data_IF_364958678063
#
_entry.id   IF_364958678063
#
_cell.length_a   1.000
_cell.length_b   1.000
_cell.length_c   1.000
_cell.angle_alpha   90.00
_cell.angle_beta   90.00
_cell.angle_gamma   90.00
#
_symmetry.space_group_name_H-M   'P 1'
#
loop_
_entity.id
_entity.type
_entity.pdbx_description
1 polymer ?
#
# COMPACT_ATOMS: atom_id res chain seq x y z
N UNK A 1 -2.39 10.37 12.36
CA UNK A 1 -2.96 12.03 12.27
C UNK A 1 -2.40 13.18 10.78
N UNK A 2 -3.77 13.21 10.50
CA UNK A 2 -4.05 13.91 9.47
C UNK A 2 -2.89 14.85 9.39
N UNK A 3 -1.78 15.66 8.07
CA UNK A 3 -0.91 16.61 8.53
C UNK A 3 -2.26 17.99 7.35
N UNK A 4 -2.25 18.72 8.49
CA UNK A 4 -3.51 20.13 7.84
C UNK A 4 -1.91 20.92 7.53
N UNK A 5 -2.02 21.29 6.07
CA UNK A 5 -1.23 22.29 5.43
C UNK A 5 -2.48 23.94 5.26
N UNK A 6 -2.30 24.87 6.02
CA UNK A 6 -2.45 26.16 5.39
C UNK A 6 -1.74 26.79 5.03
N UNK A 7 -2.09 27.40 3.81
CA UNK A 7 -1.74 28.07 2.54
C UNK A 7 -2.20 29.41 2.97
N UNK A 8 -1.43 30.56 2.48
CA UNK A 8 -2.24 31.99 2.22
C UNK A 8 -2.87 32.74 1.30
N UNK A 9 -3.69 32.36 1.27
CA UNK A 9 -3.99 33.18 -0.53
C UNK A 9 -2.97 34.06 -0.87
N UNK A 10 -2.64 33.64 -2.46
CA UNK A 10 -1.30 34.76 -2.87
C UNK A 10 -2.48 36.01 -2.99
N UNK A 11 -1.47 37.51 -2.47
CA UNK A 11 -2.12 38.91 -3.19
C UNK A 11 -1.87 38.82 -4.35
N UNK A 12 -1.22 38.45 -5.52
CA UNK A 12 -0.93 38.69 -6.76
C UNK A 12 -2.10 38.08 -7.87
N UNK A 13 -2.74 38.92 -8.14
CA UNK A 13 -3.25 37.77 -9.85
C UNK A 13 -2.76 38.35 -10.88
N UNK A 14 -1.72 37.23 -11.38
CA UNK A 14 -1.35 37.17 -12.06
C UNK A 14 -0.98 35.66 -12.67
N UNK A 15 -0.28 35.48 -13.89
CA UNK A 15 -0.39 33.82 -14.04
C UNK A 15 0.65 33.33 -13.69
N UNK A 16 0.79 32.82 -12.20
CA UNK A 16 1.52 32.30 -11.27
C UNK A 16 0.38 30.58 -10.91
N UNK A 17 0.67 29.86 -12.38
CA UNK A 17 0.12 28.69 -11.85
C UNK A 17 0.48 27.71 -11.08
N UNK A 18 -0.18 28.28 -9.81
CA UNK A 18 0.13 27.02 -8.80
C UNK A 18 -0.55 26.15 -8.86
N UNK A 19 -0.44 24.89 -9.81
CA UNK A 19 -1.02 23.72 -8.96
C UNK A 19 -0.80 22.67 -7.59
N UNK A 20 -1.24 22.99 -7.05
CA UNK A 20 -1.57 22.11 -5.50
C UNK A 20 -3.49 21.34 -6.31
N UNK A 21 -3.57 20.21 -5.75
CA UNK A 21 -2.78 19.57 -5.56
C UNK A 21 -1.78 18.44 -6.70
N UNK A 22 -0.90 17.96 -6.29
CA UNK A 22 -0.09 16.80 -7.64
C UNK A 22 -1.37 16.33 -8.54
N UNK A 23 -1.03 16.29 -9.49
CA UNK A 23 -1.85 15.53 -10.52
C UNK A 23 -2.08 13.74 -10.22
N UNK A 24 -1.07 13.53 -9.43
CA UNK A 24 -1.13 11.58 -9.44
C UNK A 24 -1.69 11.48 -7.83
N UNK A 25 -2.12 12.57 -7.10
CA UNK A 25 -2.31 12.25 -5.64
C UNK A 25 -4.54 12.15 -5.54
N UNK A 26 -4.10 10.21 -5.31
CA UNK A 26 -5.36 10.00 -5.40
C UNK A 26 -6.26 9.45 -3.92
N UNK A 27 -6.03 10.00 -3.29
CA UNK A 27 -6.40 10.01 -2.03
C UNK A 27 -6.57 11.42 -1.01
N UNK A 28 -6.71 12.90 -1.42
CA UNK A 28 -7.00 14.08 -0.63
C UNK A 28 -8.21 14.28 -0.41
N UNK A 29 -8.62 14.99 0.46
CA UNK A 29 -9.85 16.08 0.55
C UNK A 29 -9.60 17.78 0.19
N UNK A 30 -10.03 18.24 -0.59
CA UNK A 30 -9.75 19.76 -0.46
C UNK A 30 -11.06 20.01 0.34
N UNK A 31 -11.47 21.57 0.40
CA UNK A 31 -12.38 22.57 1.34
C UNK A 31 -11.67 23.90 1.13
N UNK A 32 -12.92 24.87 0.58
CA UNK A 32 -12.56 25.97 0.79
C UNK A 32 -13.77 26.56 1.79
N UNK A 33 -13.36 26.99 3.13
CA UNK A 33 -14.02 27.48 4.22
C UNK A 33 -14.32 28.19 3.86
N UNK A 34 -15.76 28.80 3.82
CA UNK A 34 -16.27 30.10 3.73
C UNK A 34 -16.75 30.11 5.23
N UNK A 35 -16.03 31.04 6.54
CA UNK A 35 -16.23 31.50 7.60
C UNK A 35 -17.47 32.20 7.95
N UNK A 36 -18.68 32.24 8.46
CA UNK A 36 -19.25 33.01 9.18
C UNK A 36 -18.91 34.29 10.32
N UNK A 37 -17.87 34.81 9.91
CA UNK A 37 -16.91 35.34 11.21
C UNK A 37 -16.74 37.08 9.85
N UNK A 38 -17.41 37.78 10.40
CA UNK A 38 -16.62 39.49 9.82
C UNK A 38 -15.47 39.79 8.64
N UNK A 39 -14.97 39.77 8.07
CA UNK A 39 -14.25 40.16 6.98
C UNK A 39 -13.00 38.99 7.64
N UNK A 40 -13.37 37.62 7.77
CA UNK A 40 -12.32 36.36 7.25
C UNK A 40 -12.59 36.40 5.98
N UNK A 41 -11.49 36.26 5.68
CA UNK A 41 -11.21 35.81 4.27
C UNK A 41 -11.30 34.24 4.02
N UNK A 42 -11.85 33.62 2.61
CA UNK A 42 -11.90 32.13 2.87
C UNK A 42 -11.15 31.35 2.89
N UNK A 43 -10.69 29.96 3.43
CA UNK A 43 -10.12 29.49 3.80
C UNK A 43 -9.72 28.27 2.44
N UNK A 44 -8.56 27.98 2.18
CA UNK A 44 -8.23 26.79 1.20
C UNK A 44 -7.52 25.77 2.43
N UNK A 45 -8.13 24.34 2.56
CA UNK A 45 -7.94 23.33 3.72
C UNK A 45 -7.81 22.33 2.55
N UNK A 46 -6.92 21.61 2.89
CA UNK A 46 -6.42 20.75 2.04
C UNK A 46 -5.51 19.30 2.97
N UNK A 47 -6.00 18.29 2.92
CA UNK A 47 -6.22 16.81 4.49
C UNK A 47 -5.16 15.87 3.25
N UNK A 48 -4.31 15.36 3.57
CA UNK A 48 -4.15 14.39 2.91
C UNK A 48 -3.50 12.94 4.13
N UNK A 49 -3.49 11.95 3.83
CA UNK A 49 -2.92 10.91 4.82
C UNK A 49 -1.36 11.25 4.37
N UNK A 50 -1.14 10.63 5.64
CA UNK A 50 0.95 10.71 5.77
C UNK A 50 0.97 9.80 4.84
N UNK A 51 2.42 9.64 4.17
CA UNK A 51 3.34 9.14 2.75
C UNK A 51 3.60 7.47 3.79
N UNK A 52 3.48 7.01 2.41
CA UNK A 52 3.87 5.02 3.26
C UNK A 52 5.43 5.26 3.81
N UNK A 53 5.45 4.20 5.38
CA UNK A 53 6.83 4.19 5.38
C UNK A 53 7.64 2.96 5.33
N UNK A 54 8.66 2.93 4.96
CA UNK A 54 9.36 1.38 4.59
C UNK A 54 9.19 0.85 5.72
N UNK A 55 8.67 -0.88 5.38
CA UNK A 55 8.37 -2.09 5.93
C UNK A 55 6.37 -1.30 6.55
N UNK A 56 6.04 -0.64 6.48
CA UNK A 56 4.52 -0.77 6.56
C UNK A 56 3.75 -1.51 5.75
N UNK A 57 2.83 -2.14 6.81
CA UNK A 57 1.93 -3.27 6.34
C UNK A 57 0.75 -2.93 6.41
N UNK A 58 0.22 -3.02 5.61
CA UNK A 58 -1.47 -2.76 5.65
C UNK A 58 -2.38 -3.02 3.87
N UNK A 59 -3.59 -3.02 3.86
CA UNK A 59 -4.41 -2.77 2.45
C UNK A 59 -3.71 -2.43 1.50
N UNK A 60 -3.36 -3.02 0.69
CA UNK A 60 -2.96 -2.46 -0.81
C UNK A 60 -3.60 -1.48 -1.01
N UNK A 61 -4.91 -1.03 -1.11
CA UNK A 61 -5.16 0.25 -1.56
C UNK A 61 -4.94 1.29 -0.70
N UNK A 62 -4.71 1.18 0.73
CA UNK A 62 -4.37 2.45 1.19
C UNK A 62 -2.75 2.69 0.72
N UNK A 63 -1.81 1.56 0.79
CA UNK A 63 -0.54 1.81 1.13
C UNK A 63 -0.53 2.76 -0.64
N UNK A 64 -0.56 2.00 -1.33
CA UNK A 64 -0.88 2.70 -2.68
C UNK A 64 -1.14 3.91 -3.43
N UNK A 65 -2.13 4.36 -2.11
CA UNK A 65 -2.36 5.28 -2.29
C UNK A 65 -1.89 6.22 -2.15
N UNK A 66 -1.00 6.30 -0.78
CA UNK A 66 -0.08 6.73 -0.15
C UNK A 66 1.51 6.96 -0.44
N UNK A 67 1.44 5.71 -1.22
CA UNK A 67 2.97 5.14 -1.85
C UNK A 67 3.12 6.52 -3.70
N UNK A 68 4.15 7.51 -3.14
CA UNK A 68 4.03 8.41 -4.33
C UNK A 68 5.72 9.05 -4.83
N UNK A 69 5.96 8.54 -5.74
CA UNK A 69 7.36 8.56 -6.12
C UNK A 69 8.16 8.58 -4.91
N UNK A 70 8.26 7.78 -4.20
CA UNK A 70 8.90 7.76 -2.88
C UNK A 70 10.12 6.78 -3.26
N UNK A 71 10.14 5.91 -4.00
CA UNK A 71 10.75 4.48 -4.52
C UNK A 71 10.49 3.77 -3.89
N UNK A 72 9.34 3.49 -3.21
CA UNK A 72 8.85 2.16 -2.85
C UNK A 72 7.84 1.65 -3.86
N UNK A 73 7.86 0.08 -3.47
CA UNK A 73 6.71 -0.63 -3.91
C UNK A 73 6.06 -1.29 -2.60
N UNK A 74 4.40 -1.39 -3.45
CA UNK A 74 3.73 -1.78 -2.69
C UNK A 74 3.53 -3.80 -2.92
N UNK A 75 4.12 -4.34 -2.15
CA UNK A 75 4.35 -5.67 -2.51
C UNK A 75 3.13 -6.48 -1.55
N UNK A 76 2.25 -7.60 -2.53
CA UNK A 76 1.38 -8.16 -1.80
C UNK A 76 1.82 -9.51 -1.23
N UNK A 77 1.81 -9.76 -0.06
CA UNK A 77 2.25 -10.75 0.65
C UNK A 77 1.26 -11.79 1.47
N UNK A 78 1.04 -12.84 0.94
CA UNK A 78 1.34 -13.65 0.23
C UNK A 78 0.67 -13.04 -1.61
N UNK A 79 1.58 -13.45 -2.26
CA UNK A 79 1.28 -12.90 -3.74
C UNK A 79 0.09 -12.66 -4.47
N UNK A 80 -0.39 -11.18 -4.82
CA UNK A 80 -1.08 -11.39 -5.75
C UNK A 80 -1.92 -12.31 -6.59
N UNK A 81 -1.16 -13.02 -7.08
CA UNK A 81 -1.49 -14.14 -8.14
C UNK A 81 -1.59 -15.66 -7.06
N UNK A 82 -1.26 -15.84 -5.89
CA UNK A 82 -1.49 -16.84 -5.21
C UNK A 82 -2.86 -16.18 -4.19
N UNK A 83 -3.18 -15.13 -3.98
CA UNK A 83 -4.45 -15.19 -3.50
C UNK A 83 -5.30 -15.40 -4.02
N UNK A 84 -5.46 -14.51 -5.79
CA UNK A 84 -6.43 -14.83 -6.75
C UNK A 84 -6.53 -16.54 -7.19
N UNK A 85 -5.44 -17.11 -6.95
CA UNK A 85 -6.06 -18.87 -7.08
C UNK A 85 -6.87 -19.47 -6.06
N UNK A 86 -6.54 -18.81 -4.78
CA UNK A 86 -7.31 -19.06 -3.62
C UNK A 86 -8.75 -18.89 -3.28
N UNK A 87 -8.59 -17.55 -3.93
CA UNK A 87 -10.08 -16.79 -3.97
C UNK A 87 -10.73 -18.03 -4.99
N UNK A 88 -10.31 -18.56 -5.86
CA UNK A 88 -11.14 -18.96 -7.05
C UNK A 88 -11.41 -20.65 -6.81
N UNK A 89 -10.54 -21.31 -6.21
CA UNK A 89 -10.59 -22.17 -4.97
C UNK A 89 -11.47 -22.06 -3.80
N UNK A 90 -11.71 -21.00 -3.03
CA UNK A 90 -12.97 -21.05 -2.13
C UNK A 90 -14.02 -20.32 -2.51
N UNK A 91 -14.38 -19.65 -3.54
CA UNK A 91 -15.68 -18.95 -3.77
C UNK A 91 -16.15 -19.46 -5.10
N UNK A 92 -15.15 -20.57 -5.92
CA UNK A 92 -15.72 -21.29 -7.45
C UNK A 92 -16.42 -20.00 -8.24
N UNK A 93 -17.51 -20.93 -9.17
CA UNK A 93 -17.99 -19.76 -10.43
C UNK A 93 -18.55 -19.06 -10.31
N UNK A 94 -19.21 -18.92 -8.55
CA UNK A 94 -20.12 -17.53 -8.26
C UNK A 94 -19.54 -15.86 -8.58
N UNK A 95 -18.52 -16.26 -8.02
CA UNK A 95 -17.13 -15.43 -8.06
C UNK A 95 -16.89 -14.86 -9.14
N UNK A 96 -17.14 -13.23 -10.02
CA UNK A 96 -16.54 -12.73 -11.07
C UNK A 96 -15.09 -12.61 -10.62
N UNK A 97 -14.24 -12.35 -12.41
CA UNK A 97 -12.92 -12.01 -11.73
C UNK A 97 -12.87 -10.37 -11.22
N UNK A 98 -13.40 -9.24 -11.67
CA UNK A 98 -13.82 -8.19 -11.34
C UNK A 98 -14.15 -8.34 -9.07
N UNK A 99 -15.14 -9.57 -8.97
CA UNK A 99 -15.39 -9.43 -7.37
C UNK A 99 -13.90 -10.03 -6.38
N UNK A 100 -13.30 -10.56 -7.23
CA UNK A 100 -11.83 -11.06 -6.37
C UNK A 100 -11.29 -10.38 -6.53
N UNK A 101 -10.83 -9.07 -7.66
CA UNK A 101 -10.24 -7.84 -7.94
C UNK A 101 -10.25 -7.05 -7.11
N UNK A 102 -11.55 -7.03 -6.53
CA UNK A 102 -12.02 -6.28 -5.11
C UNK A 102 -11.24 -6.58 -3.99
N UNK A 103 -11.72 -7.84 -3.44
CA UNK A 103 -10.96 -8.28 -2.47
C UNK A 103 -9.10 -8.07 -2.25
N UNK A 104 -8.89 -8.58 -3.76
CA UNK A 104 -7.44 -8.15 -3.75
C UNK A 104 -6.81 -6.64 -3.75
N UNK A 105 -7.83 -6.05 -3.56
CA UNK A 105 -7.29 -4.49 -3.51
C UNK A 105 -7.22 -4.50 -1.93
N UNK A 106 -7.81 -4.81 -1.17
CA UNK A 106 -7.66 -4.52 -0.04
C UNK A 106 -7.03 -5.64 0.65
N UNK A 107 -6.14 -6.60 0.01
CA UNK A 107 -5.33 -7.59 0.15
C UNK A 107 -3.92 -7.06 1.04
N UNK A 108 -3.70 -7.93 1.83
CA UNK A 108 -2.32 -7.20 2.92
C UNK A 108 -1.33 -7.23 1.90
N UNK A 109 -0.42 -6.27 2.25
CA UNK A 109 0.57 -5.54 1.41
C UNK A 109 1.52 -5.18 2.44
N UNK A 110 2.67 -4.99 2.02
CA UNK A 110 3.81 -4.34 2.30
C UNK A 110 4.42 -3.63 1.21
N UNK A 111 4.94 -2.50 2.35
CA UNK A 111 6.08 -1.00 1.36
C UNK A 111 7.21 -1.46 1.68
N UNK A 112 7.90 -1.67 0.33
CA UNK A 112 9.43 -2.27 0.00
C UNK A 112 9.93 -1.27 -0.85
N UNK A 113 11.29 -1.08 -0.59
CA UNK A 113 11.78 0.15 -1.25
C UNK A 113 12.17 -0.86 -3.10
N UNK A 114 11.69 -0.32 -3.72
CA UNK A 114 11.79 -0.57 -5.00
C UNK A 114 13.07 -1.82 -5.71
N UNK A 115 14.24 -1.07 -5.20
CA UNK A 115 15.54 -2.00 -5.60
C UNK A 115 15.43 -3.55 -5.02
N UNK A 116 14.91 -3.33 -3.50
CA UNK A 116 14.72 -4.90 -2.97
C UNK A 116 13.78 -5.82 -3.64
N UNK A 117 12.52 -5.02 -3.86
CA UNK A 117 11.15 -5.47 -4.55
C UNK A 117 11.58 -6.19 -5.99
N UNK A 118 12.67 -5.20 -6.69
CA UNK A 118 13.28 -6.47 -7.70
C UNK A 118 14.04 -6.95 -7.65
N UNK A 119 15.15 -7.04 -6.67
CA UNK A 119 16.22 -7.67 -6.41
C UNK A 119 16.26 -8.87 -5.92
N UNK A 120 15.01 -9.18 -4.90
CA UNK A 120 14.78 -10.28 -4.46
C UNK A 120 13.39 -10.76 -3.79
N UNK A 121 12.35 -10.39 -4.03
CA UNK A 121 11.16 -10.63 -3.76
C UNK A 121 10.39 -11.79 -4.78
N UNK A 122 10.18 -13.11 -4.16
CA UNK A 122 9.29 -13.98 -4.69
C UNK A 122 8.15 -13.91 -5.62
N UNK A 123 7.56 -12.54 -5.12
CA UNK A 123 6.42 -11.99 -6.28
C UNK A 123 6.08 -11.24 -7.18
N UNK A 124 7.81 -10.90 -7.41
CA UNK A 124 8.05 -9.98 -8.87
C UNK A 124 8.31 -10.49 -9.89
N UNK A 125 7.73 -10.31 -10.77
CA UNK A 125 7.05 -10.65 -11.96
C UNK A 125 7.41 -11.95 -12.13
N UNK A 126 8.62 -12.51 -12.54
CA UNK A 126 9.00 -13.75 -13.46
C UNK A 126 9.48 -14.61 -12.21
N UNK A 127 9.58 -14.33 -11.08
CA UNK A 127 10.17 -15.22 -9.42
C UNK A 127 8.66 -15.64 -9.47
N UNK A 128 7.74 -15.04 -9.39
CA UNK A 128 6.39 -15.52 -9.07
C UNK A 128 5.40 -16.59 -9.86
N UNK A 129 6.17 -17.86 -10.48
CA UNK A 129 5.89 -18.49 -11.37
C UNK A 129 4.33 -19.08 -11.23
N UNK A 130 3.61 -19.81 -12.16
CA UNK A 130 2.44 -20.49 -11.50
C UNK A 130 2.52 -21.72 -10.91
N UNK A 131 3.47 -22.43 -10.97
CA UNK A 131 3.68 -23.60 -10.17
C UNK A 131 3.97 -22.64 -8.43
N UNK A 132 4.76 -21.29 -8.54
CA UNK A 132 4.59 -20.99 -6.96
C UNK A 132 3.56 -20.55 -6.50
N UNK A 133 2.66 -19.88 -7.63
CA UNK A 133 1.43 -19.05 -6.98
C UNK A 133 0.16 -20.25 -6.37
N UNK A 134 0.28 -21.67 -7.07
CA UNK A 134 -0.03 -23.14 -6.78
C UNK A 134 -0.20 -23.12 -5.61
N UNK A 135 1.68 -23.28 -5.37
CA UNK A 135 2.09 -24.18 -4.00
C UNK A 135 1.68 -22.80 -2.66
N UNK A 136 2.00 -21.58 -3.41
CA UNK A 136 1.60 -20.88 -2.50
C UNK A 136 0.02 -20.45 -1.84
N UNK A 137 -0.73 -20.82 -2.84
CA UNK A 137 -2.14 -20.73 -2.56
C UNK A 137 -2.70 -21.60 -1.97
N UNK A 138 -2.04 -23.17 -1.51
CA UNK A 138 -2.38 -23.83 -0.79
C UNK A 138 -1.64 -23.89 0.86
N UNK A 139 -1.33 -23.09 1.05
CA UNK A 139 -0.81 -22.93 2.26
C UNK A 139 -0.41 -21.14 2.58
N UNK A 140 -1.22 -20.58 2.76
CA UNK A 140 -1.35 -18.85 2.92
C UNK A 140 -0.30 -18.55 4.19
N UNK A 141 -0.12 -19.19 5.15
CA UNK A 141 0.32 -18.72 6.25
C UNK A 141 2.29 -19.09 5.70
N UNK A 142 2.40 -20.37 4.96
CA UNK A 142 3.60 -20.35 4.84
C UNK A 142 4.23 -19.36 3.64
N UNK A 143 3.34 -19.11 2.61
CA UNK A 143 3.76 -18.57 1.58
C UNK A 143 3.97 -16.92 2.00
N UNK A 144 3.19 -16.12 3.31
CA UNK A 144 4.08 -15.10 4.01
C UNK A 144 5.03 -15.15 4.61
N UNK A 145 5.46 -16.22 5.04
CA UNK A 145 7.00 -16.60 5.44
C UNK A 145 7.80 -16.72 3.90
N UNK A 146 7.57 -17.13 3.34
CA UNK A 146 8.48 -17.23 2.08
C UNK A 146 8.53 -16.47 0.98
N UNK A 147 7.40 -15.88 1.19
CA UNK A 147 7.68 -14.42 0.46
C UNK A 147 8.55 -13.29 1.03
N UNK A 148 8.60 -12.91 2.71
CA UNK A 148 8.98 -12.18 3.22
C UNK A 148 10.40 -12.23 3.53
N UNK A 149 10.65 -13.96 3.25
CA UNK A 149 12.15 -14.50 3.75
C UNK A 149 12.61 -13.89 2.53
N UNK A 150 12.71 -14.53 1.32
CA UNK A 150 13.64 -13.39 0.08
C UNK A 150 13.77 -12.14 0.68
N UNK A 151 12.97 -11.40 0.86
CA UNK A 151 13.28 -10.20 0.80
C UNK A 151 14.46 -9.74 1.70
N UNK A 152 14.57 -10.27 3.12
CA UNK A 152 15.48 -10.21 4.74
C UNK A 152 16.47 -10.22 3.96
N UNK A 153 17.47 -10.49 3.45
CA UNK A 153 18.55 -10.37 2.87
C UNK A 153 18.67 -9.22 2.28
N UNK A 154 18.14 -8.73 1.65
CA UNK A 154 17.91 -7.38 0.96
C UNK A 154 17.70 -6.41 1.93
N UNK A 155 16.65 -6.70 2.57
CA UNK A 155 16.70 -5.41 3.81
C UNK A 155 17.36 -4.89 4.71
N UNK A 156 17.95 -6.39 5.13
CA UNK A 156 19.71 -6.15 6.07
C UNK A 156 20.54 -5.30 5.37
N UNK A 157 20.63 -5.37 4.18
CA UNK A 157 21.81 -4.68 3.32
C UNK A 157 21.54 -3.01 3.52
N UNK A 158 20.22 -2.92 3.76
CA UNK A 158 19.50 -1.48 3.62
C UNK A 158 19.77 -1.15 5.20
N UNK A 159 20.04 -1.69 5.98
CA UNK A 159 19.98 -1.44 7.70
C UNK A 159 18.97 -1.70 8.36
N UNK A 160 17.74 -2.08 7.80
CA UNK A 160 16.85 -3.06 8.43
C UNK A 160 17.46 -3.45 9.79
N UNK A 161 17.01 -3.97 11.05
CA UNK A 161 17.19 -4.32 12.03
C UNK A 161 16.43 -6.23 11.67
N UNK A 162 16.59 -6.68 12.49
CA UNK A 162 16.49 -8.35 12.97
C UNK A 162 14.54 -7.73 13.65
N UNK A 163 14.30 -6.46 14.52
CA UNK A 163 13.35 -6.11 15.37
C UNK A 163 12.41 -5.62 14.62
N UNK A 164 13.09 -4.88 13.55
CA UNK A 164 11.90 -3.75 12.35
C UNK A 164 11.43 -5.03 11.68
N UNK A 165 12.15 -6.21 10.90
CA UNK A 165 11.82 -7.23 10.09
C UNK A 165 10.63 -8.26 10.94
N UNK A 166 11.02 -8.31 12.02
CA UNK A 166 10.22 -9.85 13.09
C UNK A 166 8.87 -8.90 13.13
N UNK A 167 8.91 -7.49 13.80
CA UNK A 167 7.69 -6.74 13.99
C UNK A 167 6.76 -6.31 12.39
N UNK A 168 7.46 -6.24 11.24
CA UNK A 168 6.66 -6.46 9.87
C UNK A 168 5.90 -7.71 9.76
N UNK A 169 6.84 -8.52 10.00
CA UNK A 169 6.71 -10.20 9.71
C UNK A 169 5.13 -10.41 10.39
N UNK A 170 5.38 -9.93 11.84
CA UNK A 170 4.16 -10.27 12.63
C UNK A 170 2.93 -9.35 12.26
N UNK A 171 2.78 -8.28 12.01
CA UNK A 171 2.04 -7.30 11.25
C UNK A 171 1.45 -8.17 9.72
N UNK A 172 2.09 -8.39 9.41
CA UNK A 172 1.78 -9.27 7.81
C UNK A 172 0.79 -11.06 8.25
N UNK A 173 1.58 -11.34 9.54
CA UNK A 173 0.62 -12.46 9.75
C UNK A 173 -1.11 -12.19 10.81
N UNK A 174 -0.70 -10.90 11.75
CA UNK A 174 -1.76 -10.81 12.06
C UNK A 174 -2.76 -10.09 11.08
N UNK A 175 -2.42 -9.10 10.11
CA UNK A 175 -3.79 -8.19 9.33
C UNK A 175 -4.46 -9.26 8.17
N UNK A 176 -3.47 -10.37 7.47
CA UNK A 176 -3.74 -11.63 7.12
C UNK A 176 -4.67 -12.42 7.65
N UNK A 177 -4.75 -13.28 8.99
CA UNK A 177 -5.31 -13.50 10.04
C UNK A 177 -6.53 -12.77 10.03
N UNK A 178 -6.59 -11.32 10.56
CA UNK A 178 -7.64 -11.00 10.81
C UNK A 178 -8.78 -10.74 9.46
N UNK A 179 -8.13 -10.91 8.52
CA UNK A 179 -9.07 -10.64 6.64
C UNK A 179 -9.55 -12.29 6.84
N UNK A 180 -8.91 -12.79 7.28
CA UNK A 180 -9.36 -14.40 7.24
C UNK A 180 -9.25 -15.39 6.34
N UNK A 181 -7.85 -14.76 6.00
CA UNK A 181 -6.80 -15.30 4.65
C UNK A 181 -6.76 -16.76 5.29
N UNK A 182 -6.02 -17.06 6.59
CA UNK A 182 -5.62 -18.30 7.11
C UNK A 182 -6.16 -18.51 8.98
N UNK A 183 -5.55 -19.22 9.13
CA UNK A 183 -6.07 -19.74 10.82
C UNK A 183 -4.56 -19.73 11.58
#
# INVERSE_FOLDING_TARGET
PSQITVLPIPEKVGSDIESLPMPEEKDFRDYILILPIPNMPPVYVYLSKPPVKPLEVGEYHDLAGRSRNDGMDIDHIPSKGALKLFLKAKLGKAATDKDIDKILNSGVSIAIPHRIHRGYSETYKGRNTKAKQVKDALDIGAAIDSNFDAQVPGLRKEGYTDEQLNKAREELHQLNKEQGWYK
#
